data_IF_608576034038
#
_entry.id   IF_608576034038
#
_cell.length_a   1.000
_cell.length_b   1.000
_cell.length_c   1.000
_cell.angle_alpha   90.00
_cell.angle_beta   90.00
_cell.angle_gamma   90.00
#
_symmetry.space_group_name_H-M   'P 1'
#
loop_
_entity.id
_entity.type
_entity.pdbx_description
1 polymer ?
#
# COMPACT_ATOMS: atom_id res chain seq x y z
N UNK A 1 38.54 27.39 -18.77
CA UNK A 1 37.57 26.09 -19.14
C UNK A 1 38.27 24.62 -18.78
N UNK A 2 39.03 24.43 -18.74
CA UNK A 2 40.10 23.34 -18.16
C UNK A 2 39.86 22.67 -17.17
N UNK A 3 40.42 23.46 -16.34
CA UNK A 3 39.61 22.77 -14.97
C UNK A 3 38.70 22.19 -14.08
N UNK A 4 37.52 23.14 -14.64
CA UNK A 4 36.05 23.02 -14.43
C UNK A 4 35.73 21.86 -14.88
N UNK A 5 36.22 21.08 -16.32
CA UNK A 5 36.24 19.57 -16.73
C UNK A 5 36.69 18.26 -16.01
N UNK A 6 38.20 18.89 -15.19
CA UNK A 6 38.51 17.76 -14.30
C UNK A 6 37.78 17.41 -13.34
N UNK A 7 37.31 18.48 -12.58
CA UNK A 7 36.73 18.64 -11.44
C UNK A 7 35.32 17.35 -11.63
N UNK A 8 34.93 17.88 -12.90
CA UNK A 8 33.32 17.12 -12.91
C UNK A 8 33.78 15.65 -13.38
N UNK A 9 34.93 15.18 -13.31
CA UNK A 9 34.92 13.64 -13.91
C UNK A 9 35.48 13.32 -13.13
N UNK A 10 36.50 13.94 -12.63
CA UNK A 10 36.54 13.20 -11.06
C UNK A 10 35.52 13.10 -9.70
N UNK A 11 34.73 13.72 -9.57
CA UNK A 11 33.24 13.73 -9.20
C UNK A 11 32.42 12.15 -9.73
N UNK A 12 32.97 12.28 -11.19
CA UNK A 12 32.20 11.56 -11.73
C UNK A 12 32.48 9.89 -11.37
N UNK A 13 34.20 10.11 -11.43
CA UNK A 13 34.86 8.61 -11.20
C UNK A 13 34.33 8.20 -9.36
N UNK A 14 34.58 9.07 -8.98
CA UNK A 14 34.15 9.07 -7.28
C UNK A 14 32.51 8.23 -7.03
N UNK A 15 31.95 8.31 -7.96
CA UNK A 15 30.19 8.47 -7.79
C UNK A 15 30.18 6.70 -8.26
N UNK A 16 31.16 6.39 -9.41
CA UNK A 16 31.20 5.25 -9.90
C UNK A 16 31.97 3.84 -8.74
N UNK A 17 32.96 4.82 -8.38
CA UNK A 17 33.31 3.87 -7.40
C UNK A 17 32.62 3.39 -6.06
N UNK A 18 32.03 4.45 -5.54
CA UNK A 18 31.31 4.13 -4.43
C UNK A 18 29.96 3.01 -4.95
N UNK A 19 29.75 2.96 -6.00
CA UNK A 19 28.70 2.41 -6.67
C UNK A 19 28.51 0.58 -6.91
N UNK A 20 30.53 0.60 -7.17
CA UNK A 20 31.30 -0.61 -7.21
C UNK A 20 31.59 -1.00 -5.99
N UNK A 21 31.89 0.07 -4.93
CA UNK A 21 32.45 -0.85 -3.47
C UNK A 21 30.94 -1.73 -3.23
N UNK A 22 29.87 -0.70 -3.16
CA UNK A 22 28.16 -1.39 -2.90
C UNK A 22 27.96 -2.25 -3.82
N UNK A 23 28.16 -2.75 -4.84
CA UNK A 23 27.94 -4.17 -5.14
C UNK A 23 28.97 -5.19 -4.69
N UNK A 24 30.28 -4.61 -4.54
CA UNK A 24 30.79 -5.74 -4.11
C UNK A 24 30.67 -5.76 -2.93
N UNK A 25 30.46 -4.78 -1.85
CA UNK A 25 29.83 -5.44 -0.65
C UNK A 25 28.71 -6.41 -0.56
N UNK A 26 27.89 -6.30 -1.48
CA UNK A 26 26.07 -6.94 -1.55
C UNK A 26 26.80 -8.03 -1.81
N UNK A 27 27.01 -8.47 -3.07
CA UNK A 27 27.62 -9.44 -3.27
C UNK A 27 28.54 -10.73 -2.49
N UNK A 28 29.27 -10.11 -1.53
CA UNK A 28 29.63 -10.72 -0.54
C UNK A 28 28.56 -11.07 0.66
N UNK A 29 27.45 -10.34 0.91
CA UNK A 29 26.54 -10.86 1.58
C UNK A 29 25.43 -11.56 1.44
N UNK A 30 25.47 -11.55 0.57
CA UNK A 30 24.13 -12.34 -0.46
C UNK A 30 24.08 -13.53 -0.73
N UNK A 31 25.62 -14.69 -0.44
CA UNK A 31 25.72 -15.91 -1.20
C UNK A 31 24.81 -16.83 -0.39
N UNK A 32 24.61 -16.27 0.83
CA UNK A 32 23.72 -17.92 1.91
C UNK A 32 22.35 -17.65 2.28
N UNK A 33 21.77 -16.37 1.77
CA UNK A 33 20.62 -16.29 2.05
C UNK A 33 19.45 -16.59 0.32
N UNK A 34 20.09 -16.14 -0.39
CA UNK A 34 19.46 -16.07 -1.97
C UNK A 34 18.68 -17.73 -2.37
N UNK A 35 19.52 -18.89 -1.86
CA UNK A 35 18.87 -20.51 -2.52
C UNK A 35 17.77 -20.38 -1.86
N UNK A 36 17.07 -20.34 -0.83
CA UNK A 36 16.17 -20.50 0.37
C UNK A 36 14.79 -19.49 -0.19
N UNK A 37 14.97 -18.34 -0.83
CA UNK A 37 13.61 -17.65 -0.96
C UNK A 37 13.17 -17.64 -2.77
N UNK A 38 14.03 -18.37 -3.54
CA UNK A 38 13.90 -18.33 -4.78
C UNK A 38 12.77 -19.16 -5.78
N UNK A 39 13.33 -20.48 -4.73
CA UNK A 39 13.05 -21.66 -5.10
C UNK A 39 11.21 -22.22 -5.08
N UNK A 40 11.06 -21.77 -4.27
CA UNK A 40 9.39 -22.27 -3.46
C UNK A 40 8.20 -21.36 -3.78
N UNK A 41 8.63 -19.88 -4.63
CA UNK A 41 7.56 -19.32 -4.69
C UNK A 41 6.60 -19.14 -6.25
N UNK A 42 7.62 -19.82 -7.23
CA UNK A 42 7.12 -19.98 -8.88
C UNK A 42 6.27 -20.89 -8.78
N UNK A 43 6.02 -22.27 -8.19
CA UNK A 43 5.38 -22.75 -8.27
C UNK A 43 3.73 -23.30 -7.92
N UNK A 44 3.64 -22.79 -6.92
CA UNK A 44 2.89 -22.59 -6.05
C UNK A 44 1.47 -21.66 -5.66
N UNK A 45 1.51 -20.75 -6.85
CA UNK A 45 0.55 -19.46 -7.21
C UNK A 45 -0.40 -20.03 -8.55
N UNK A 46 -1.20 -20.79 -8.76
CA UNK A 46 -2.11 -21.39 -9.86
C UNK A 46 -2.06 -20.20 -11.13
N UNK A 47 -1.82 -20.02 -11.99
CA UNK A 47 -2.03 -19.86 -13.62
C UNK A 47 -3.79 -20.14 -13.02
N UNK A 48 -4.25 -18.78 -12.67
CA UNK A 48 -5.68 -18.84 -12.79
C UNK A 48 -5.99 -18.09 -14.96
N UNK A 49 -6.46 -19.46 -15.96
CA UNK A 49 -6.84 -19.18 -17.27
C UNK A 49 -7.50 -17.59 -17.13
N UNK A 50 -6.77 -16.98 -18.18
CA UNK A 50 -7.26 -15.73 -18.48
C UNK A 50 -8.62 -15.87 -19.01
N UNK A 51 -9.65 -15.04 -18.68
CA UNK A 51 -10.53 -14.50 -19.14
C UNK A 51 -10.30 -14.57 -20.57
N UNK A 52 -10.97 -15.53 -21.14
CA UNK A 52 -11.42 -15.58 -22.80
C UNK A 52 -11.53 -14.69 -23.94
N UNK A 53 -12.29 -13.55 -23.17
CA UNK A 53 -12.58 -12.46 -23.96
C UNK A 53 -10.70 -11.52 -24.02
N UNK A 54 -10.34 -11.64 -25.07
CA UNK A 54 -9.07 -11.20 -26.30
C UNK A 54 -8.11 -11.03 -25.06
N UNK A 55 -6.56 -10.78 -25.50
CA UNK A 55 -5.16 -10.58 -24.41
C UNK A 55 -5.29 -9.52 -24.27
N UNK A 56 -5.11 -9.33 -22.47
CA UNK A 56 -5.81 -7.95 -22.13
C UNK A 56 -4.67 -6.88 -22.15
N UNK A 57 -4.91 -5.81 -23.29
CA UNK A 57 -3.47 -5.07 -23.67
C UNK A 57 -3.84 -4.05 -22.51
N UNK A 58 -2.48 -3.64 -21.77
CA UNK A 58 -2.27 -3.20 -21.04
C UNK A 58 -3.11 -2.07 -21.72
N UNK A 59 -3.73 -1.10 -20.92
CA UNK A 59 -4.04 0.06 -21.54
C UNK A 59 -2.29 0.87 -21.88
N UNK A 60 -2.82 1.45 -22.76
CA UNK A 60 -1.23 1.60 -23.46
C UNK A 60 -0.65 3.05 -22.78
N UNK A 61 -1.31 4.00 -22.20
CA UNK A 61 -1.23 4.88 -21.35
C UNK A 61 -2.85 5.86 -21.29
N UNK A 62 -2.28 6.57 -20.09
CA UNK A 62 -3.46 7.24 -19.98
C UNK A 62 -3.34 8.47 -21.78
N UNK A 63 -5.07 8.81 -21.98
CA UNK A 63 -5.12 9.84 -23.22
C UNK A 63 -4.05 10.88 -23.16
N UNK A 64 -3.30 10.86 -23.93
CA UNK A 64 -2.72 12.19 -23.90
C UNK A 64 -1.41 12.75 -23.38
N UNK A 65 -0.97 11.25 -22.69
CA UNK A 65 0.85 11.38 -22.50
C UNK A 65 1.96 11.13 -23.38
N UNK A 66 2.62 12.32 -23.65
CA UNK A 66 3.35 12.89 -24.21
C UNK A 66 4.91 12.75 -23.44
N UNK A 67 5.87 12.05 -23.35
CA UNK A 67 6.69 11.74 -22.87
C UNK A 67 7.42 14.21 -23.23
N UNK A 68 7.81 14.65 -21.59
CA UNK A 68 7.85 16.08 -21.66
C UNK A 68 9.41 16.34 -22.67
N UNK A 69 10.39 15.58 -22.43
CA UNK A 69 11.44 15.49 -22.61
C UNK A 69 12.11 14.69 -23.30
N UNK A 70 13.49 15.05 -24.51
CA UNK A 70 14.28 13.56 -24.89
C UNK A 70 14.95 12.58 -23.70
N UNK A 71 15.05 12.97 -22.66
CA UNK A 71 15.38 12.62 -21.13
C UNK A 71 14.35 11.87 -21.03
N UNK A 72 13.34 12.07 -20.99
CA UNK A 72 11.99 11.05 -20.10
C UNK A 72 11.72 9.98 -21.35
N UNK A 73 11.92 10.64 -22.74
CA UNK A 73 11.70 9.40 -24.09
C UNK A 73 12.65 8.52 -23.83
N UNK A 74 14.11 8.90 -23.38
CA UNK A 74 15.14 7.92 -23.32
C UNK A 74 15.19 6.72 -22.25
N UNK A 75 14.34 7.19 -20.63
CA UNK A 75 14.37 6.67 -19.81
C UNK A 75 13.03 5.40 -20.18
N UNK A 76 11.83 5.73 -20.76
CA UNK A 76 10.79 5.04 -21.37
C UNK A 76 11.57 4.21 -22.39
N UNK A 77 12.54 4.49 -22.99
CA UNK A 77 12.66 3.23 -24.12
C UNK A 77 13.63 2.18 -23.70
N UNK A 78 14.74 3.08 -22.43
CA UNK A 78 15.85 2.22 -21.66
C UNK A 78 14.92 1.08 -20.85
N UNK A 79 13.72 1.69 -20.35
CA UNK A 79 13.08 0.55 -19.54
C UNK A 79 12.53 -0.43 -20.37
N UNK A 80 11.58 -0.02 -21.27
CA UNK A 80 11.17 -1.35 -22.92
C UNK A 80 12.19 -2.02 -23.07
N UNK A 81 13.34 -1.61 -23.89
CA UNK A 81 14.41 -2.39 -23.99
C UNK A 81 14.98 -3.36 -22.65
N UNK A 82 14.84 -2.87 -21.37
CA UNK A 82 15.33 -3.79 -20.53
C UNK A 82 13.75 -4.95 -20.45
N UNK A 83 12.90 -4.26 -20.65
CA UNK A 83 12.11 -5.55 -20.85
C UNK A 83 11.94 -7.13 -21.78
N UNK A 84 13.09 -6.64 -22.47
CA UNK A 84 13.54 -8.06 -23.42
C UNK A 84 14.21 -8.58 -23.03
N UNK A 85 15.19 -8.55 -21.79
CA UNK A 85 16.25 -9.11 -21.15
C UNK A 85 15.53 -10.56 -21.20
N UNK A 86 16.56 -11.45 -21.50
CA UNK A 86 16.59 -12.87 -20.21
C UNK A 86 16.02 -12.49 -19.11
N UNK A 87 15.54 -13.85 -18.19
CA UNK A 87 14.93 -13.62 -16.71
C UNK A 87 16.29 -13.26 -15.85
N UNK A 88 17.03 -13.62 -16.17
CA UNK A 88 18.26 -13.62 -15.30
C UNK A 88 18.83 -12.48 -15.09
N UNK A 89 19.61 -11.36 -16.21
CA UNK A 89 20.06 -10.41 -16.16
C UNK A 89 18.83 -9.04 -16.26
N UNK A 90 17.16 -9.16 -16.62
CA UNK A 90 16.10 -8.55 -16.19
C UNK A 90 16.28 -8.34 -14.58
N UNK A 91 16.16 -9.89 -13.72
CA UNK A 91 15.60 -9.50 -12.39
C UNK A 91 17.08 -8.38 -12.00
N UNK A 92 17.96 -8.85 -12.52
CA UNK A 92 19.28 -8.06 -11.96
C UNK A 92 19.22 -6.70 -11.90
N UNK A 93 18.70 -6.63 -12.93
CA UNK A 93 18.72 -4.74 -13.30
C UNK A 93 16.97 -3.72 -12.93
N UNK A 94 15.92 -4.80 -12.69
CA UNK A 94 15.17 -4.12 -12.08
C UNK A 94 14.99 -4.60 -10.36
N UNK A 95 15.55 -5.15 -9.94
CA UNK A 95 15.61 -5.63 -8.41
C UNK A 95 15.78 -4.02 -7.38
N UNK A 96 15.65 -3.77 -6.80
CA UNK A 96 15.44 -2.64 -5.54
C UNK A 96 16.10 -3.63 -4.59
N UNK A 97 17.33 -3.69 -4.69
CA UNK A 97 18.07 -4.40 -3.48
C UNK A 97 17.81 -4.03 -2.22
N UNK A 98 17.94 -2.90 -1.65
CA UNK A 98 17.58 -2.19 -0.40
C UNK A 98 15.96 -2.95 0.28
N UNK A 99 15.27 -2.78 -0.86
CA UNK A 99 13.85 -3.05 -0.27
C UNK A 99 13.51 -4.27 -0.42
N UNK A 100 13.83 -4.87 -1.34
CA UNK A 100 14.11 -6.70 -1.76
C UNK A 100 14.56 -7.38 -0.19
N UNK A 101 15.97 -6.79 0.23
CA UNK A 101 16.69 -7.48 1.73
C UNK A 101 15.61 -6.86 2.81
N UNK A 102 14.98 -5.67 2.65
CA UNK A 102 14.34 -5.49 4.13
C UNK A 102 12.56 -5.86 4.13
N UNK A 103 12.34 -6.03 3.00
CA UNK A 103 11.33 -6.83 3.12
C UNK A 103 10.84 -8.32 3.66
N UNK A 104 12.09 -8.93 2.96
CA UNK A 104 12.35 -10.50 3.14
C UNK A 104 12.68 -10.96 4.36
N UNK A 105 13.82 -9.59 4.68
CA UNK A 105 14.43 -9.51 6.37
C UNK A 105 13.06 -9.90 7.40
N UNK A 106 12.64 -8.47 7.19
CA UNK A 106 10.98 -8.90 8.03
C UNK A 106 10.04 -9.81 8.04
N UNK A 107 9.73 -10.38 6.94
CA UNK A 107 9.21 -11.39 6.71
C UNK A 107 10.10 -12.96 7.34
N UNK A 108 11.13 -13.18 7.02
CA UNK A 108 12.03 -13.89 8.08
C UNK A 108 11.86 -13.89 9.21
N UNK A 109 12.24 -12.58 10.30
CA UNK A 109 12.10 -12.43 11.30
C UNK A 109 10.63 -12.30 11.54
N UNK A 110 9.67 -12.17 10.99
CA UNK A 110 8.23 -12.50 11.73
C UNK A 110 8.39 -14.50 11.71
N UNK A 111 8.74 -15.07 10.99
CA UNK A 111 8.54 -16.79 11.01
C UNK A 111 9.94 -16.80 12.32
N UNK A 112 10.79 -16.38 12.07
CA UNK A 112 11.34 -16.62 13.35
C UNK A 112 10.87 -16.36 14.86
N UNK A 113 9.85 -15.23 14.56
CA UNK A 113 9.27 -14.93 15.96
C UNK A 113 8.32 -15.83 16.16
N UNK A 114 7.88 -15.84 15.33
CA UNK A 114 6.06 -17.39 15.92
C UNK A 114 6.28 -18.18 16.97
N UNK A 115 7.65 -18.87 17.20
CA UNK A 115 7.62 -19.65 18.78
C UNK A 115 7.70 -18.66 19.87
N UNK A 116 7.58 -17.48 19.46
CA UNK A 116 7.29 -16.64 20.99
C UNK A 116 6.27 -16.23 21.07
N UNK A 117 5.32 -16.49 20.36
CA UNK A 117 3.99 -16.56 20.95
C UNK A 117 3.37 -17.66 21.41
N UNK A 118 4.03 -18.78 22.28
CA UNK A 118 3.93 -19.82 22.87
C UNK A 118 4.66 -19.39 24.68
N UNK A 119 5.62 -18.44 24.83
CA UNK A 119 6.07 -17.96 25.66
C UNK A 119 6.17 -16.78 25.37
N UNK A 120 5.31 -16.05 25.65
CA UNK A 120 4.97 -14.54 25.61
C UNK A 120 4.13 -14.50 26.83
N UNK A 121 4.11 -13.16 27.53
CA UNK A 121 2.77 -12.84 28.48
C UNK A 121 1.51 -12.58 27.79
N UNK A 122 0.24 -13.17 28.42
CA UNK A 122 -0.88 -12.94 27.93
C UNK A 122 -1.22 -11.40 27.92
N UNK A 123 -0.94 -10.45 28.22
CA UNK A 123 -1.14 -8.82 27.43
C UNK A 123 -0.39 -8.75 26.66
N UNK A 124 1.03 -9.79 25.95
CA UNK A 124 1.12 -9.20 24.52
C UNK A 124 0.36 -9.94 23.71
N UNK A 125 0.06 -11.07 24.03
CA UNK A 125 -0.74 -11.44 23.20
C UNK A 125 -2.43 -10.34 22.74
N UNK A 126 -3.01 -10.06 23.69
CA UNK A 126 -3.94 -9.22 23.88
C UNK A 126 -3.71 -7.96 23.02
N UNK A 127 -2.49 -7.54 23.17
CA UNK A 127 -1.79 -5.83 22.69
C UNK A 127 -1.57 -6.42 21.28
N UNK A 128 -1.24 -7.54 20.73
CA UNK A 128 -1.28 -7.51 19.34
C UNK A 128 -2.31 -7.15 18.08
N UNK A 129 -3.82 -7.70 18.63
CA UNK A 129 -4.35 -7.45 17.61
C UNK A 129 -4.88 -5.26 18.16
N UNK A 130 -4.47 -5.22 18.50
CA UNK A 130 -5.47 -4.07 19.60
C UNK A 130 -3.73 -2.89 18.41
N UNK A 131 -2.48 -3.30 18.31
CA UNK A 131 -1.84 -2.67 17.90
C UNK A 131 -1.98 -2.79 16.38
N UNK A 132 -2.41 -3.77 16.38
CA UNK A 132 -3.01 -4.18 14.22
C UNK A 132 -3.94 -3.23 14.13
N UNK A 133 -4.71 -3.04 14.72
CA UNK A 133 -6.37 -1.71 14.63
C UNK A 133 -5.66 -0.61 14.48
N UNK A 134 -4.67 0.08 15.58
CA UNK A 134 -4.14 1.19 15.35
C UNK A 134 -3.38 1.21 14.26
N UNK A 135 -2.40 0.54 14.02
CA UNK A 135 -1.90 0.23 12.90
C UNK A 135 -2.71 0.10 11.38
N UNK A 136 -3.55 -0.72 11.44
CA UNK A 136 -4.11 -0.57 9.81
C UNK A 136 -5.54 0.97 9.93
N UNK A 137 -5.98 0.97 11.58
CA UNK A 137 -6.57 2.82 11.21
C UNK A 137 -5.71 3.72 10.46
N UNK A 138 -4.52 3.73 11.47
CA UNK A 138 -3.31 4.48 10.52
C UNK A 138 -3.38 4.81 9.15
N UNK A 139 -3.96 3.70 8.18
CA UNK A 139 -3.77 3.50 7.13
C UNK A 139 -5.08 3.88 6.03
N UNK A 140 -6.01 3.15 7.18
CA UNK A 140 -7.66 3.24 6.14
C UNK A 140 -7.62 4.44 6.74
N UNK A 141 -8.76 5.14 8.28
CA UNK A 141 -8.62 6.31 8.62
C UNK A 141 -8.09 7.22 8.24
N UNK A 142 -6.59 6.77 8.02
CA UNK A 142 -5.71 8.19 7.97
C UNK A 142 -5.03 8.41 6.01
N UNK A 143 -4.21 7.53 6.26
CA UNK A 143 -3.28 7.79 4.85
C UNK A 143 -4.46 7.45 3.74
N UNK A 144 -5.21 6.82 3.60
CA UNK A 144 -6.31 6.40 2.58
C UNK A 144 -7.63 7.44 2.55
N UNK A 145 -8.36 7.28 3.76
CA UNK A 145 -9.65 8.23 3.59
C UNK A 145 -9.68 10.11 3.96
N UNK A 146 -8.72 9.92 4.98
CA UNK A 146 -8.21 11.71 5.38
C UNK A 146 -7.43 12.44 4.46
N UNK A 147 -6.27 11.55 3.91
CA UNK A 147 -5.35 12.36 3.13
C UNK A 147 -5.03 12.06 1.95
N UNK A 148 -5.46 10.44 1.54
CA UNK A 148 -5.36 11.05 -0.01
C UNK A 148 -6.71 10.84 -0.58
N UNK A 149 -8.13 10.96 0.16
CA UNK A 149 -9.62 11.36 -0.74
C UNK A 149 -9.95 12.30 0.00
N UNK A 150 -9.39 12.60 0.87
CA UNK A 150 -10.41 13.95 1.76
C UNK A 150 -11.57 14.03 1.75
N UNK A 151 -12.12 12.79 2.27
CA UNK A 151 -13.47 12.24 2.66
C UNK A 151 -13.84 12.92 4.04
N UNK A 152 -13.15 13.07 4.72
CA UNK A 152 -13.60 13.84 5.60
C UNK A 152 -12.46 14.69 6.35
N UNK A 153 -12.99 15.95 7.14
CA UNK A 153 -11.80 16.67 8.13
C UNK A 153 -11.23 16.58 9.90
N UNK A 154 -10.64 16.18 9.63
CA UNK A 154 -10.05 16.14 11.51
C UNK A 154 -9.97 17.25 12.08
N UNK A 155 -9.78 17.69 13.72
CA UNK A 155 -8.69 18.20 14.17
C UNK A 155 -7.53 18.39 14.28
N UNK A 156 -6.77 19.64 14.66
CA UNK A 156 -5.36 19.24 14.71
C UNK A 156 -4.97 17.62 15.87
N UNK A 157 -5.39 17.44 17.22
CA UNK A 157 -5.18 16.49 18.14
C UNK A 157 -5.61 15.03 17.58
N UNK A 158 -6.71 15.29 16.63
CA UNK A 158 -6.91 13.85 16.13
C UNK A 158 -6.34 13.71 14.54
N UNK A 159 -5.34 15.01 13.94
CA UNK A 159 -4.85 14.58 12.72
C UNK A 159 -3.39 14.02 13.31
N UNK A 160 -2.98 14.38 14.47
CA UNK A 160 -1.46 13.86 15.13
C UNK A 160 -1.97 12.46 15.80
N UNK A 161 -2.68 12.37 16.07
CA UNK A 161 -2.75 10.68 16.82
C UNK A 161 -3.37 9.34 15.41
N UNK A 162 -3.88 9.84 14.79
CA UNK A 162 -3.51 9.70 13.27
C UNK A 162 -2.80 9.38 12.50
N UNK A 163 -1.71 10.12 12.08
CA UNK A 163 -0.47 10.42 11.70
C UNK A 163 0.71 9.19 13.01
N UNK A 164 0.51 9.40 14.21
CA UNK A 164 1.11 7.94 14.85
C UNK A 164 0.68 6.69 14.21
N UNK A 165 -0.54 6.33 14.48
CA UNK A 165 -1.14 5.72 14.22
C UNK A 165 -0.69 5.11 12.37
N UNK A 166 -0.72 5.41 11.89
CA UNK A 166 0.08 5.62 10.34
C UNK A 166 1.52 5.03 10.22
N UNK A 167 2.29 6.01 11.15
CA UNK A 167 3.48 5.88 11.76
C UNK A 167 3.77 4.48 12.22
N UNK A 168 2.68 4.09 13.02
CA UNK A 168 3.24 2.22 13.18
C UNK A 168 3.09 1.49 12.42
N UNK A 169 2.16 2.08 10.99
CA UNK A 169 1.99 0.96 9.93
C UNK A 169 3.04 0.95 9.23
N UNK A 170 4.09 2.07 9.07
CA UNK A 170 5.17 1.83 8.75
C UNK A 170 5.28 1.84 7.53
N UNK A 171 4.17 2.03 6.41
CA UNK A 171 4.34 1.94 4.65
C UNK A 171 4.57 2.45 3.96
N UNK A 172 5.60 3.56 4.22
CA UNK A 172 6.05 4.83 4.13
C UNK A 172 5.11 6.10 4.37
N UNK A 173 5.96 7.55 4.32
CA UNK A 173 5.43 8.75 4.65
C UNK A 173 4.03 8.61 4.39
N UNK A 174 3.11 9.80 5.04
CA UNK A 174 1.72 9.91 4.58
C UNK A 174 1.50 10.30 3.13
N UNK A 175 2.54 11.27 3.13
CA UNK A 175 3.05 11.98 1.55
C UNK A 175 3.34 11.06 0.58
N UNK A 176 4.25 9.73 0.85
CA UNK A 176 4.31 9.15 -0.14
C UNK A 176 3.13 8.22 -0.49
N UNK A 177 2.99 7.90 0.32
CA UNK A 177 1.62 6.86 0.19
C UNK A 177 0.41 7.86 -0.43
N UNK A 178 0.30 8.36 0.47
CA UNK A 178 -1.33 9.58 -0.49
C UNK A 178 -0.71 9.93 -2.20
N UNK A 179 0.59 10.34 -2.27
CA UNK A 179 1.47 10.56 -3.71
C UNK A 179 0.45 9.08 -4.70
N UNK A 180 0.70 7.80 -4.58
CA UNK A 180 1.43 6.57 -4.73
C UNK A 180 -0.53 6.39 -4.89
N UNK A 181 -1.15 6.37 -3.86
CA UNK A 181 -2.30 6.27 -3.87
C UNK A 181 -3.47 6.71 -4.98
N UNK A 182 -3.32 8.84 -4.67
CA UNK A 182 -3.54 8.99 -6.09
C UNK A 182 -3.10 8.88 -7.36
N UNK A 183 -2.12 8.39 -7.45
CA UNK A 183 -1.71 8.22 -8.92
C UNK A 183 -2.40 6.43 -9.19
N UNK A 184 -2.74 5.93 -8.41
CA UNK A 184 -3.39 4.61 -8.30
C UNK A 184 -4.96 4.93 -9.05
N UNK A 185 -5.46 5.60 -8.29
CA UNK A 185 -6.66 5.56 -8.04
C UNK A 185 -7.24 6.40 -10.06
N UNK A 186 -6.18 7.66 -10.14
CA UNK A 186 -6.21 8.32 -11.54
C UNK A 186 -5.69 7.48 -12.54
N UNK A 187 -4.89 6.46 -12.44
CA UNK A 187 -4.27 5.52 -13.88
C UNK A 187 -4.36 4.36 -13.45
N UNK A 188 -5.46 3.73 -12.29
CA UNK A 188 -5.60 2.73 -12.28
C UNK A 188 -5.79 1.64 -13.30
N UNK A 189 -4.99 0.34 -13.30
CA UNK A 189 -4.82 -0.80 -14.39
C UNK A 189 -4.31 -0.35 -15.66
N UNK A 190 -3.48 0.31 -15.54
CA UNK A 190 -2.74 0.97 -16.93
C UNK A 190 -1.12 1.14 -16.37
N UNK A 191 0.05 1.89 -17.20
CA UNK A 191 1.35 1.54 -17.01
C UNK A 191 1.65 2.95 -15.96
N UNK A 192 1.27 3.57 -15.49
CA UNK A 192 0.72 4.76 -14.63
C UNK A 192 0.53 4.19 -13.25
N UNK A 193 -0.07 2.95 -13.05
CA UNK A 193 -0.64 2.37 -11.90
C UNK A 193 0.24 1.91 -11.06
N UNK A 194 1.37 2.50 -9.72
CA UNK A 194 1.96 1.91 -9.05
C UNK A 194 1.84 0.56 -8.83
N UNK A 195 0.98 -0.23 -8.84
CA UNK A 195 0.82 -1.49 -8.46
C UNK A 195 -0.12 -2.04 -8.99
N UNK A 196 -0.27 -1.87 -10.28
CA UNK A 196 -1.31 -2.48 -11.87
C UNK A 196 -1.67 -3.75 -11.51
N UNK A 197 -2.76 -4.28 -11.00
CA UNK A 197 -3.04 -5.75 -10.88
C UNK A 197 -2.94 -6.45 -12.52
N UNK A 198 -3.16 -5.81 -13.74
CA UNK A 198 -2.71 -6.36 -14.90
C UNK A 198 -1.36 -7.20 -14.83
N UNK A 199 -0.48 -6.60 -14.07
CA UNK A 199 0.48 -7.48 -13.72
C UNK A 199 1.05 -9.16 -12.99
N UNK A 200 -0.28 -9.20 -12.56
CA UNK A 200 -0.72 -10.24 -11.54
C UNK A 200 -0.72 -10.36 -10.24
N UNK A 201 -1.20 -11.30 -9.97
CA UNK A 201 -1.30 -11.05 -8.05
C UNK A 201 0.32 -10.80 -7.24
N UNK A 202 1.33 -11.28 -7.42
CA UNK A 202 2.51 -10.90 -6.77
C UNK A 202 2.97 -9.80 -7.30
N UNK A 203 2.58 -9.16 -8.33
CA UNK A 203 3.02 -8.00 -8.37
C UNK A 203 2.31 -6.40 -7.92
N UNK A 204 0.71 -7.16 -8.21
CA UNK A 204 0.17 -5.86 -7.06
C UNK A 204 0.41 -6.24 -5.57
N UNK A 205 0.35 -7.47 -5.32
CA UNK A 205 0.54 -7.38 -3.77
C UNK A 205 2.13 -7.09 -3.28
N UNK A 206 3.75 -7.66 -3.57
CA UNK A 206 4.25 -7.13 -3.18
C UNK A 206 5.55 -6.49 -4.73
N UNK A 207 5.34 -7.22 -5.71
CA UNK A 207 6.02 -6.92 -6.63
C UNK A 207 6.23 -5.43 -6.79
N UNK A 208 5.40 -4.88 -6.89
CA UNK A 208 5.47 -3.39 -6.94
C UNK A 208 6.94 -3.04 -5.85
N UNK A 209 6.93 -3.18 -4.74
CA UNK A 209 7.91 -2.57 -4.04
C UNK A 209 9.40 -3.03 -4.34
N UNK A 210 9.52 -4.77 -4.69
CA UNK A 210 10.29 -5.02 -5.01
C UNK A 210 11.15 -4.17 -6.22
N UNK A 211 10.63 -4.41 -7.16
CA UNK A 211 10.93 -3.98 -8.70
C UNK A 211 11.04 -2.81 -8.61
N UNK A 212 11.84 -1.72 -9.63
CA UNK A 212 11.84 -0.41 -10.16
C UNK A 212 10.61 -0.20 -10.57
N UNK A 213 10.52 0.99 -10.29
CA UNK A 213 8.75 1.51 -10.60
C UNK A 213 9.13 1.94 -12.16
N UNK A 214 8.57 1.81 -13.19
CA UNK A 214 8.25 1.81 -14.59
C UNK A 214 8.22 4.17 -14.88
N UNK A 215 8.80 4.01 -15.63
CA UNK A 215 9.05 5.72 -15.66
C UNK A 215 7.88 6.38 -15.71
N UNK A 216 6.52 5.69 -16.59
CA UNK A 216 5.33 6.35 -16.32
C UNK A 216 4.64 6.50 -15.17
N UNK A 217 5.01 5.31 -14.04
CA UNK A 217 4.41 5.62 -12.65
C UNK A 217 4.70 6.86 -12.00
N UNK A 218 6.12 7.22 -12.15
CA UNK A 218 7.15 8.17 -11.52
C UNK A 218 6.69 9.46 -12.13
N UNK A 219 6.59 9.91 -13.36
CA UNK A 219 6.45 10.81 -14.31
C UNK A 219 4.43 11.17 -13.52
N UNK A 220 3.69 10.11 -13.59
CA UNK A 220 2.72 10.64 -13.12
C UNK A 220 1.83 10.60 -11.69
N UNK A 221 3.09 10.27 -11.19
CA UNK A 221 3.03 10.61 -9.88
C UNK A 221 3.32 11.61 -9.00
N UNK A 222 4.38 12.47 -10.26
CA UNK A 222 4.84 13.75 -10.08
C UNK A 222 3.64 15.05 -10.28
N UNK A 223 2.86 14.59 -11.09
CA UNK A 223 1.67 15.32 -11.59
C UNK A 223 0.48 15.43 -10.50
N UNK A 224 0.68 14.34 -9.63
CA UNK A 224 -0.73 14.23 -8.90
C UNK A 224 -0.50 16.01 -8.09
N UNK A 225 -1.35 16.65 -7.31
CA UNK A 225 -1.43 17.65 -6.61
C UNK A 225 -1.62 17.26 -5.34
N UNK A 226 0.24 17.72 -4.40
CA UNK A 226 0.21 17.36 -3.63
C UNK A 226 -0.07 18.66 -2.07
N UNK A 227 -0.25 19.92 -2.66
CA UNK A 227 0.29 20.99 -1.89
C UNK A 227 -0.82 20.52 -0.78
N UNK A 228 -2.12 20.31 -0.67
CA UNK A 228 -3.07 20.23 0.48
C UNK A 228 -2.09 19.54 1.47
N UNK A 229 -1.48 18.66 1.22
CA UNK A 229 -0.68 17.53 2.25
C UNK A 229 0.87 18.27 2.43
N UNK A 230 1.54 18.96 1.41
CA UNK A 230 2.78 19.65 1.86
C UNK A 230 2.91 20.69 3.02
N UNK A 231 1.82 21.73 3.15
CA UNK A 231 1.44 22.18 4.41
C UNK A 231 1.48 21.97 5.88
N UNK A 232 0.15 20.99 5.98
CA UNK A 232 0.22 20.35 7.09
C UNK A 232 1.26 19.69 8.23
N UNK A 233 1.09 20.76 9.16
CA UNK A 233 2.25 20.09 10.38
C UNK A 233 2.98 18.90 10.36
N UNK A 234 1.62 18.03 10.76
CA UNK A 234 1.65 16.63 11.34
C UNK A 234 2.88 16.08 10.19
N UNK A 235 2.40 15.88 9.17
CA UNK A 235 3.18 15.51 8.04
C UNK A 235 4.06 16.25 7.28
N UNK A 236 4.64 17.33 7.62
CA UNK A 236 5.71 18.25 7.75
C UNK A 236 6.86 17.09 8.94
N UNK A 237 6.34 17.09 9.81
CA UNK A 237 7.25 16.54 11.08
C UNK A 237 7.41 15.23 10.81
N UNK A 238 6.67 14.29 10.45
CA UNK A 238 6.70 12.78 9.89
C UNK A 238 7.86 12.97 9.24
N UNK A 239 7.51 13.52 8.10
CA UNK A 239 8.61 13.43 6.65
C UNK A 239 9.83 13.88 7.31
N UNK A 240 10.09 14.71 8.12
CA UNK A 240 11.15 15.58 8.57
C UNK A 240 12.55 14.10 9.43
N UNK A 241 12.10 13.29 9.94
CA UNK A 241 12.40 12.51 10.87
C UNK A 241 12.05 11.00 10.20
N UNK A 242 11.53 11.04 8.73
CA UNK A 242 11.22 9.98 8.26
C UNK A 242 13.03 9.06 7.86
N UNK A 243 13.14 8.35 7.60
CA UNK A 243 13.06 6.87 8.26
C UNK A 243 12.61 6.62 9.54
N UNK A 244 13.47 7.14 10.19
CA UNK A 244 13.88 6.67 11.81
C UNK A 244 12.38 6.97 12.65
N UNK A 245 11.72 8.02 12.42
CA UNK A 245 10.30 7.77 13.15
C UNK A 245 9.56 7.35 12.91
N UNK A 246 9.00 6.59 11.70
CA UNK A 246 8.17 5.39 11.39
C UNK A 246 8.80 4.34 11.89
N UNK A 247 9.80 3.83 11.65
CA UNK A 247 10.83 2.96 12.54
C UNK A 247 10.79 2.70 14.09
N UNK A 248 11.14 3.96 14.12
CA UNK A 248 10.38 3.96 16.22
C UNK A 248 8.90 3.59 16.06
N UNK A 249 8.42 4.48 15.73
CA UNK A 249 6.73 3.89 16.36
C UNK A 249 6.07 2.50 15.69
N UNK A 250 7.08 2.17 14.47
CA UNK A 250 6.90 0.92 14.05
C UNK A 250 7.03 -0.16 14.88
N UNK A 251 8.19 -0.06 15.08
CA UNK A 251 9.70 -1.35 15.96
C UNK A 251 9.35 -1.10 17.24
N UNK A 252 10.03 0.08 17.74
CA UNK A 252 10.02 0.67 19.23
C UNK A 252 9.28 0.57 19.67
N UNK A 253 8.17 1.84 19.59
CA UNK A 253 7.28 2.09 20.61
C UNK A 253 6.57 0.88 21.29
N UNK A 254 6.00 0.05 20.13
CA UNK A 254 5.07 -1.13 20.64
C UNK A 254 6.32 -2.14 21.56
N UNK A 255 7.39 -2.27 21.18
CA UNK A 255 8.36 -2.96 22.03
C UNK A 255 8.55 -2.17 23.37
N UNK A 256 8.75 -1.05 23.54
CA UNK A 256 8.72 -0.21 25.03
C UNK A 256 7.69 -0.41 26.02
N UNK A 257 6.42 -0.24 25.33
CA UNK A 257 4.99 -0.42 25.64
C UNK A 257 4.44 -1.03 26.32
N UNK A 258 5.20 -2.66 25.77
CA UNK A 258 5.04 -3.80 26.05
C UNK A 258 6.10 -4.36 27.72
N UNK A 259 7.46 -3.88 27.19
CA UNK A 259 8.72 -3.85 27.80
C UNK A 259 8.40 -3.60 29.43
N UNK A 260 7.81 -2.05 29.57
CA UNK A 260 7.23 -0.98 30.30
C UNK A 260 6.00 -1.52 31.12
N UNK A 261 5.00 -1.36 30.05
CA UNK A 261 3.62 -1.71 30.45
C UNK A 261 3.80 -2.93 31.31
N UNK A 262 4.14 -4.32 30.92
CA UNK A 262 3.16 -5.53 31.84
C UNK A 262 4.80 -6.36 32.14
N UNK A 263 5.99 -6.04 31.68
CA UNK A 263 7.45 -6.35 31.89
C UNK A 263 7.84 -7.62 30.93
N UNK A 264 7.35 -7.38 29.98
CA UNK A 264 7.38 -8.46 28.57
C UNK A 264 9.39 -8.51 28.13
N UNK A 265 9.71 -9.26 27.91
CA UNK A 265 11.24 -9.19 27.40
C UNK A 265 11.25 -8.43 26.43
N UNK A 266 11.99 -7.45 26.04
CA UNK A 266 12.08 -6.35 24.83
C UNK A 266 12.17 -7.38 23.32
N UNK A 267 13.20 -8.49 23.65
CA UNK A 267 13.04 -9.20 22.91
C UNK A 267 11.62 -9.56 21.79
N UNK A 268 10.73 -9.96 23.02
CA UNK A 268 9.47 -10.67 22.49
C UNK A 268 8.56 -10.12 22.03
N UNK A 269 8.62 -9.01 22.96
CA UNK A 269 7.61 -7.60 22.48
C UNK A 269 8.00 -6.97 20.65
N UNK A 270 9.66 -7.08 20.79
CA UNK A 270 9.85 -6.78 18.99
C UNK A 270 9.50 -7.36 18.11
N UNK A 271 9.93 -8.85 18.45
CA UNK A 271 9.53 -9.83 17.39
C UNK A 271 8.03 -9.86 17.40
N UNK A 272 6.71 -10.01 18.64
CA UNK A 272 5.55 -10.22 18.17
C UNK A 272 4.92 -9.23 17.75
N UNK A 273 5.13 -7.75 18.60
CA UNK A 273 4.39 -6.60 18.57
C UNK A 273 4.86 -5.40 17.43
N UNK A 274 6.53 -5.46 17.42
CA UNK A 274 7.38 -5.19 16.32
C UNK A 274 6.89 -5.82 14.88
N UNK A 275 7.88 -6.98 14.69
CA UNK A 275 7.74 -7.35 13.73
C UNK A 275 6.75 -8.26 13.23
N UNK A 276 6.14 -9.19 13.80
CA UNK A 276 4.92 -10.31 13.20
C UNK A 276 3.51 -9.06 13.07
N UNK A 277 3.19 -8.43 13.73
CA UNK A 277 2.12 -7.40 13.90
C UNK A 277 2.60 -6.62 12.16
N UNK A 278 3.69 -5.87 12.21
CA UNK A 278 3.75 -4.77 11.37
C UNK A 278 3.29 -5.69 9.99
N UNK A 279 4.46 -7.37 9.44
CA UNK A 279 3.85 -8.16 8.58
C UNK A 279 2.61 -8.30 7.83
N UNK A 280 1.98 -8.62 8.88
CA UNK A 280 0.29 -8.81 8.68
C UNK A 280 -0.26 -7.67 8.38
N UNK A 281 -0.05 -6.43 9.57
CA UNK A 281 -0.17 -5.05 8.72
C UNK A 281 -0.13 -4.72 6.94
N UNK A 282 0.85 -5.28 6.71
CA UNK A 282 1.77 -5.13 5.24
C UNK A 282 0.55 -5.81 4.70
N UNK A 283 0.60 -7.62 4.89
CA UNK A 283 -0.26 -8.29 3.84
C UNK A 283 -1.81 -7.92 3.88
N UNK A 284 -2.55 -7.79 4.77
CA UNK A 284 -3.37 -7.38 4.91
C UNK A 284 -4.03 -5.83 4.32
N UNK A 285 -2.95 -5.19 3.96
CA UNK A 285 -3.42 -3.50 3.40
C UNK A 285 -2.79 -4.42 1.55
N UNK A 286 -1.72 -5.07 1.42
CA UNK A 286 -1.47 -5.63 -0.08
C UNK A 286 -2.47 -6.28 -0.37
N UNK A 287 -3.54 -7.11 0.14
CA UNK A 287 -4.48 -7.56 -0.42
C UNK A 287 -5.45 -6.96 -0.85
N UNK A 288 -5.70 -5.22 -0.82
CA UNK A 288 -6.54 -4.79 -1.00
C UNK A 288 -5.81 -3.99 -2.06
N UNK A 289 -4.63 -4.08 -2.96
CA UNK A 289 -4.25 -4.01 -3.93
C UNK A 289 -4.54 -5.27 -5.07
N UNK A 290 -4.33 -6.30 -4.50
CA UNK A 290 -4.39 -7.48 -5.00
C UNK A 290 -5.75 -8.44 -5.57
N UNK A 291 -5.90 -8.71 -4.09
CA UNK A 291 -7.33 -9.67 -4.09
C UNK A 291 -8.58 -9.05 -4.52
N UNK A 292 -8.39 -7.65 -4.20
CA UNK A 292 -9.80 -6.93 -4.32
C UNK A 292 -9.53 -5.97 -5.52
N UNK A 293 -8.52 -6.08 -6.45
CA UNK A 293 -8.72 -5.61 -7.84
C UNK A 293 -8.44 -7.36 -9.42
N UNK A 294 -8.65 -8.41 -8.12
CA UNK A 294 -8.59 -9.41 -9.21
C UNK A 294 -9.84 -10.09 -8.92
N UNK A 295 -10.32 -10.45 -7.58
CA UNK A 295 -11.56 -11.23 -7.02
C UNK A 295 -12.30 -10.55 -6.45
N UNK A 296 -13.98 -10.32 -7.06
CA UNK A 296 -14.70 -10.39 -6.18
C UNK A 296 -16.01 -9.93 -6.98
N UNK A 297 -16.77 -9.31 -6.37
CA UNK A 297 -18.20 -8.84 -7.33
C UNK A 297 -17.87 -6.84 -7.88
N UNK A 298 -18.78 -6.89 -9.00
CA UNK A 298 -18.60 -5.34 -9.35
C UNK A 298 -19.78 -4.73 -9.22
N UNK A 299 -20.59 -4.22 -8.72
CA UNK A 299 -22.21 -4.13 -8.66
C UNK A 299 -22.13 -2.41 -8.88
N UNK A 300 -21.11 -1.73 -8.99
CA UNK A 300 -21.72 -0.26 -9.09
C UNK A 300 -20.75 0.09 -10.34
N UNK A 301 -19.47 -0.45 -10.46
CA UNK A 301 -18.91 0.04 -12.09
C UNK A 301 -18.18 -1.54 -12.43
N UNK A 302 -17.78 -1.75 -13.78
CA UNK A 302 -17.70 -2.95 -14.60
C UNK A 302 -16.03 -2.23 -14.52
N UNK A 303 -14.94 -2.36 -13.99
CA UNK A 303 -13.92 -2.35 -13.21
C UNK A 303 -12.93 -3.23 -12.58
N UNK A 304 -12.00 -3.24 -12.93
CA UNK A 304 -11.27 -4.42 -11.78
C UNK A 304 -10.88 -4.65 -10.19
N UNK A 305 -10.96 -3.14 -9.80
CA UNK A 305 -11.78 -3.40 -8.49
C UNK A 305 -12.65 -4.00 -8.00
N UNK A 306 -13.03 -4.71 -6.94
CA UNK A 306 -14.12 -5.44 -6.93
C UNK A 306 -14.24 -5.67 -5.56
N UNK A 307 -15.56 -5.79 -5.08
CA UNK A 307 -16.56 -5.89 -3.38
C UNK A 307 -15.47 -7.51 -2.73
N UNK A 308 -14.38 -7.84 -2.18
CA UNK A 308 -14.04 -8.30 -1.14
C UNK A 308 -14.66 -8.73 0.10
N UNK A 309 -15.16 -9.39 0.38
CA UNK A 309 -15.80 -9.87 1.81
C UNK A 309 -14.51 -10.04 2.69
N UNK A 310 -13.61 -11.11 2.21
CA UNK A 310 -12.64 -11.56 3.53
C UNK A 310 -11.36 -10.29 3.40
N UNK A 311 -10.91 -9.60 2.57
CA UNK A 311 -10.27 -8.46 2.45
C UNK A 311 -11.03 -7.50 3.17
N UNK A 312 -11.97 -7.36 3.21
CA UNK A 312 -12.69 -6.09 4.26
C UNK A 312 -12.66 -6.46 5.73
N UNK A 313 -12.63 -7.87 6.07
CA UNK A 313 -12.25 -8.18 7.27
C UNK A 313 -10.85 -8.15 7.57
N UNK A 314 -9.87 -8.11 7.06
CA UNK A 314 -8.70 -8.24 7.25
C UNK A 314 -8.18 -6.67 7.08
N UNK A 315 -8.56 -6.17 6.12
CA UNK A 315 -8.32 -4.64 5.78
C UNK A 315 -9.40 -3.57 6.80
N UNK A 316 -9.76 -3.83 7.46
CA UNK A 316 -10.91 -3.54 8.50
C UNK A 316 -11.71 -2.22 7.75
N UNK A 317 -12.01 -2.87 6.23
CA UNK A 317 -13.61 -2.34 5.83
C UNK A 317 -12.81 -1.94 4.32
N UNK A 318 -11.37 -2.04 3.96
CA UNK A 318 -10.72 -1.66 2.72
C UNK A 318 -11.33 -2.64 1.96
N UNK A 319 -12.00 -3.80 1.91
CA UNK A 319 -12.35 -4.44 0.85
C UNK A 319 -13.63 -4.32 -0.13
N UNK A 320 -14.18 -3.33 0.25
CA UNK A 320 -15.35 -2.89 -0.64
C UNK A 320 -14.75 -2.10 -1.38
N UNK A 321 -14.21 -2.55 -2.38
CA UNK A 321 -13.43 -1.91 -3.36
C UNK A 321 -13.95 -1.32 -4.74
N UNK A 322 -15.18 -2.27 -5.13
CA UNK A 322 -15.26 -1.90 -6.48
C UNK A 322 -16.12 -0.21 -5.99
N UNK A 323 -17.13 -0.06 -4.74
CA UNK A 323 -17.88 1.21 -4.24
C UNK A 323 -16.40 2.24 -4.36
N UNK A 324 -15.40 1.61 -3.49
CA UNK A 324 -13.92 2.57 -3.60
C UNK A 324 -13.78 3.21 -4.10
N UNK A 325 -13.80 2.22 -5.35
CA UNK A 325 -13.42 3.56 -6.50
C UNK A 325 -14.14 3.97 -7.53
N UNK A 326 -15.60 4.20 -7.71
CA UNK A 326 -16.36 4.27 -7.83
C UNK A 326 -16.87 5.52 -7.41
N UNK A 327 -16.56 5.64 -6.28
CA UNK A 327 -17.17 6.67 -4.97
C UNK A 327 -15.81 7.24 -4.51
N UNK A 328 -14.49 7.54 -4.74
CA UNK A 328 -13.17 7.48 -4.05
C UNK A 328 -13.67 9.05 -2.63
N UNK A 329 -14.19 9.68 -2.58
CA UNK A 329 -14.77 11.11 -1.79
C UNK A 329 -15.69 10.33 -0.84
N UNK A 330 -16.12 8.92 -0.72
CA UNK A 330 -17.02 8.32 0.23
C UNK A 330 -16.05 8.27 1.57
N UNK A 331 -16.49 8.99 2.74
CA UNK A 331 -15.44 8.73 4.02
C UNK A 331 -15.99 6.92 4.42
N UNK A 332 -16.87 6.29 4.25
CA UNK A 332 -17.08 5.09 4.64
C UNK A 332 -16.08 4.21 3.74
N UNK A 333 -16.16 4.38 2.21
CA UNK A 333 -15.37 3.60 1.60
C UNK A 333 -16.12 2.17 1.16
N UNK A 334 -17.73 2.26 1.52
CA UNK A 334 -18.71 1.43 1.56
C UNK A 334 -20.13 2.10 1.12
N UNK A 335 -20.45 1.25 1.02
CA UNK A 335 -22.46 1.94 0.45
C UNK A 335 -23.02 1.28 1.73
N UNK A 336 -22.84 0.32 2.33
CA UNK A 336 -24.42 -0.19 3.30
C UNK A 336 -23.27 0.28 4.95
N UNK A 337 -24.31 0.37 6.01
CA UNK A 337 -23.81 0.62 6.98
C UNK A 337 -23.52 -0.72 7.65
N UNK A 338 -22.85 -0.41 8.90
CA UNK A 338 -21.38 -0.97 9.66
C UNK A 338 -22.26 -2.39 10.37
N UNK A 339 -23.68 -2.47 10.24
CA UNK A 339 -24.43 -3.71 10.75
C UNK A 339 -25.06 -4.50 9.36
N UNK A 340 -24.40 -4.16 8.01
CA UNK A 340 -24.52 -4.48 7.20
C UNK A 340 -23.54 -5.07 6.28
N UNK A 341 -22.34 -4.00 6.32
CA UNK A 341 -20.75 -4.46 5.84
C UNK A 341 -19.90 -4.00 6.98
N UNK A 342 -18.96 -4.94 6.94
CA UNK A 342 -18.23 -5.06 8.45
C UNK A 342 -16.57 -3.70 8.06
N UNK A 343 -17.14 -2.61 8.63
CA UNK A 343 -16.35 -1.54 8.51
C UNK A 343 -15.78 -0.83 9.79
N UNK A 344 -15.06 -1.07 11.14
CA UNK A 344 -14.24 -0.87 11.65
C UNK A 344 -13.63 0.42 11.41
N UNK A 345 -13.09 0.97 10.68
CA UNK A 345 -12.81 2.19 10.24
C UNK A 345 -14.20 3.52 10.16
N UNK A 346 -14.96 2.92 9.38
CA UNK A 346 -16.10 3.72 9.66
C UNK A 346 -16.41 4.10 10.92
N UNK A 347 -16.81 3.01 11.44
CA UNK A 347 -17.68 2.70 12.84
C UNK A 347 -16.29 3.79 13.86
N UNK A 348 -15.17 3.90 13.30
CA UNK A 348 -14.40 4.36 14.69
C UNK A 348 -14.71 6.42 14.27
N UNK A 349 -14.57 6.28 12.93
CA UNK A 349 -14.82 7.91 12.74
C UNK A 349 -15.97 9.08 13.39
N UNK A 350 -17.16 7.90 13.07
CA UNK A 350 -18.64 8.04 12.75
C UNK A 350 -18.60 8.40 14.53
N UNK A 351 -17.98 7.49 15.42
CA UNK A 351 -17.15 7.56 16.95
C UNK A 351 -16.62 9.33 17.66
N UNK A 352 -15.53 9.51 16.54
CA UNK A 352 -14.83 10.60 16.43
C UNK A 352 -15.30 11.95 16.20
N UNK A 353 -16.68 11.84 15.10
CA UNK A 353 -17.11 12.71 14.62
C UNK A 353 -18.14 12.94 15.75
N UNK A 354 -18.91 11.92 16.81
CA UNK A 354 -19.99 12.52 17.77
C UNK A 354 -19.09 13.44 19.04
N UNK A 355 -17.71 12.26 19.22
CA UNK A 355 -17.24 13.55 20.34
C UNK A 355 -16.51 14.65 19.45
N UNK A 356 -16.92 15.43 18.40
CA UNK A 356 -16.35 16.63 17.75
C UNK A 356 -14.71 16.77 17.21
N UNK A 357 -14.32 15.46 17.19
CA UNK A 357 -12.89 15.32 16.92
C UNK A 357 -12.82 15.32 15.09
N UNK A 358 -14.33 14.91 14.28
CA UNK A 358 -14.03 14.92 12.89
C UNK A 358 -15.56 15.60 12.70
N UNK A 359 -15.67 16.07 11.47
CA UNK A 359 -16.45 17.17 10.59
C UNK A 359 -16.28 17.02 9.24
N UNK A 360 -17.24 17.20 8.69
CA UNK A 360 -17.51 17.23 6.89
C UNK A 360 -17.67 16.22 6.47
N UNK A 361 -18.23 14.31 6.82
CA UNK A 361 -17.69 12.99 6.25
C UNK A 361 -19.10 13.06 5.00
N UNK A 362 -18.28 13.14 4.13
CA UNK A 362 -19.05 12.89 2.84
C UNK A 362 -19.52 11.55 2.27
N UNK A 363 -20.50 11.01 1.77
CA UNK A 363 -21.25 10.30 1.85
C UNK A 363 -21.28 10.21 0.18
N UNK A 364 -21.24 9.10 -0.59
CA UNK A 364 -22.09 8.74 -1.63
C UNK A 364 -23.27 8.21 -2.39
N UNK A 365 -23.79 8.30 -0.95
CA UNK A 365 -25.43 7.30 -1.49
C UNK A 365 -26.33 7.89 -2.32
N UNK A 366 -26.16 9.27 -2.32
CA UNK A 366 -27.49 9.91 -3.03
C UNK A 366 -26.81 9.75 -4.33
N UNK A 367 -25.55 10.16 -4.61
CA UNK A 367 -25.09 9.99 -6.15
C UNK A 367 -25.21 8.41 -6.34
N UNK A 368 -24.73 7.41 -5.87
CA UNK A 368 -25.57 5.87 -5.98
C UNK A 368 -26.60 6.15 -6.53
N UNK A 369 -27.74 6.33 -5.68
CA UNK A 369 -29.09 6.42 -5.65
C UNK A 369 -29.64 6.88 -7.32
N UNK A 370 -28.98 7.79 -7.22
CA UNK A 370 -29.37 9.24 -8.84
C UNK A 370 -28.51 8.18 -9.96
N UNK A 371 -27.32 7.51 -10.01
CA UNK A 371 -26.73 6.39 -10.94
C UNK A 371 -27.40 4.87 -11.29
N UNK A 372 -27.69 4.86 -10.18
CA UNK A 372 -28.78 3.65 -10.22
C UNK A 372 -30.21 3.82 -11.10
N UNK A 373 -30.82 4.87 -10.84
CA UNK A 373 -32.39 5.05 -11.41
C UNK A 373 -31.85 5.89 -13.29
N UNK A 374 -30.75 5.71 -12.77
CA UNK A 374 -30.38 6.64 -14.71
C UNK A 374 -29.91 5.41 -15.69
N UNK A 375 -28.99 4.20 -14.83
CA UNK A 375 -28.80 3.31 -15.36
C UNK A 375 -29.83 2.09 -15.61
N UNK A 376 -31.21 2.51 -15.12
CA UNK A 376 -32.10 1.38 -15.37
C UNK A 376 -31.99 -0.28 -14.44
N UNK A 377 -30.87 -0.36 -13.14
CA UNK A 377 -30.95 -1.47 -12.87
C UNK A 377 -32.45 -1.75 -11.80
N UNK A 378 -32.53 -2.94 -12.76
CA UNK A 378 -33.77 -3.29 -12.49
C UNK A 378 -34.15 -4.29 -11.37
N UNK A 379 -33.37 -4.98 -10.84
CA UNK A 379 -33.34 -5.64 -9.67
C UNK A 379 -31.78 -5.32 -9.09
N UNK A 380 -31.46 -5.49 -7.72
CA UNK A 380 -30.56 -5.12 -7.22
C UNK A 380 -30.76 -5.43 -5.73
N UNK A 381 -30.19 -7.15 -5.73
CA UNK A 381 -30.36 -8.09 -4.33
C UNK A 381 -29.20 -7.28 -3.22
N UNK A 382 -29.45 -7.84 -1.79
CA UNK A 382 -28.42 -8.06 -1.21
C UNK A 382 -28.50 -9.25 -0.74
N UNK A 383 -27.14 -10.03 -0.85
CA UNK A 383 -26.73 -11.16 -0.57
C UNK A 383 -25.35 -11.59 0.50
N UNK A 384 -25.68 -12.55 1.50
CA UNK A 384 -24.32 -13.24 2.40
C UNK A 384 -25.12 -12.51 3.76
N UNK A 385 -24.69 -12.98 4.86
CA UNK A 385 -25.01 -12.76 5.52
C UNK A 385 -24.72 -11.36 6.38
N UNK A 386 -25.39 -11.24 7.56
CA UNK A 386 -24.48 -10.37 8.24
C UNK A 386 -23.17 -9.34 8.52
N UNK A 387 -22.87 -8.32 8.28
CA UNK A 387 -21.30 -8.09 8.19
C UNK A 387 -20.93 -7.99 6.93
N UNK A 388 -21.18 -8.96 5.67
CA UNK A 388 -21.31 -9.26 4.61
C UNK A 388 -22.10 -8.93 3.86
N UNK A 389 -22.90 -8.21 3.95
CA UNK A 389 -23.80 -8.08 2.64
C UNK A 389 -23.18 -7.33 1.46
N UNK A 390 -23.46 -8.09 0.30
CA UNK A 390 -23.40 -6.77 -1.43
C UNK A 390 -24.25 -7.21 -2.16
N UNK A 391 -23.82 -6.29 -2.99
CA UNK A 391 -25.14 -5.83 -3.75
C UNK A 391 -24.29 -6.33 -5.26
N UNK A 392 -25.56 -7.39 -5.93
CA UNK A 392 -25.68 -8.26 -6.65
C UNK A 392 -27.04 -7.60 -7.85
N UNK A 393 -26.23 -7.43 -8.81
CA UNK A 393 -27.07 -6.61 -9.96
C UNK A 393 -26.81 -7.83 -11.14
N UNK A 394 -28.31 -7.92 -11.60
CA UNK A 394 -28.72 -8.98 -12.77
C UNK A 394 -28.71 -7.90 -13.51
#
# INVERSE_FOLDING_TARGET
MAAANLQTMQNASLVDADAQAEALYASRMMGITITLAIGGVMTYFGTRQPRDDAPMRIKDMPEGYKPRDELEQKAVDSYERKQELPLIPWLMANIRWVMATYITGVHVLAVVGLPYLLDCKVETLLALPVFYIFSGFGITGGAHRLWSHKAYKGYTPYRFFVMLCNSMANQGTIYHWSRDHRTHHKYSETKADPHNALRGFFYAHVGWLLFKKDPRVKFAGAHINMSDLAALPEIKLQRRFDPWWNLFWCFGFPTLVASIGWGESPTKAYFILGVLRYVLVLNATWLVNSAAHIWGGHPYEDSHPAENPSVAILSMGEGWHNWHHAFPHDYAASELGVSAQFNPTKLFIDFCAKIGLVYERRRATEMWSTRRKNKGYKNVDLVGPPFLRQRVVS
#
